data_IF_899114726315
#
_entry.id   IF_899114726315
#
_cell.length_a   1.000
_cell.length_b   1.000
_cell.length_c   1.000
_cell.angle_alpha   90.00
_cell.angle_beta   90.00
_cell.angle_gamma   90.00
#
_symmetry.space_group_name_H-M   'P 1'
#
loop_
_entity.id
_entity.type
_entity.pdbx_description
1 polymer ?
#
# COMPACT_ATOMS: atom_id res chain seq x y z
N UNK A 1 22.64 -39.26 -28.94
CA UNK A 1 22.65 -38.08 -27.73
C UNK A 1 22.88 -37.02 -28.41
N UNK A 2 21.73 -36.50 -29.16
CA UNK A 2 20.95 -35.72 -28.07
C UNK A 2 21.84 -33.75 -27.55
N UNK A 3 22.01 -33.30 -28.19
CA UNK A 3 22.03 -31.91 -27.83
C UNK A 3 20.92 -31.42 -28.24
N UNK A 4 19.93 -30.58 -27.22
CA UNK A 4 19.14 -30.12 -27.11
C UNK A 4 19.31 -28.86 -27.39
N UNK A 5 18.24 -28.55 -28.94
CA UNK A 5 18.00 -26.62 -29.36
C UNK A 5 17.16 -26.35 -27.93
N UNK A 6 17.81 -25.57 -27.06
CA UNK A 6 17.28 -25.09 -26.76
C UNK A 6 16.82 -23.54 -27.57
N UNK A 7 16.00 -23.28 -28.18
CA UNK A 7 15.32 -22.10 -29.23
C UNK A 7 15.75 -20.17 -28.39
N UNK A 8 16.90 -19.76 -28.80
CA UNK A 8 17.20 -18.61 -28.40
C UNK A 8 16.05 -18.01 -29.78
N UNK A 9 14.68 -17.44 -29.53
CA UNK A 9 14.31 -16.26 -30.59
C UNK A 9 14.72 -15.17 -30.62
N UNK A 10 15.51 -15.25 -31.97
CA UNK A 10 16.26 -13.91 -32.30
C UNK A 10 15.14 -13.04 -31.66
N UNK A 11 15.17 -11.91 -30.39
CA UNK A 11 14.45 -10.90 -30.20
C UNK A 11 14.73 -9.96 -31.12
N UNK A 12 14.29 -9.64 -32.90
CA UNK A 12 14.74 -8.74 -33.87
C UNK A 12 14.93 -7.40 -33.01
N UNK A 13 15.71 -6.85 -33.24
CA UNK A 13 16.41 -5.23 -32.55
C UNK A 13 15.03 -4.25 -33.01
N UNK A 14 14.84 -3.15 -32.12
CA UNK A 14 13.84 -2.24 -32.41
C UNK A 14 14.60 -1.90 -33.77
N UNK A 15 14.03 -2.12 -35.14
CA UNK A 15 14.35 -1.45 -35.87
C UNK A 15 13.28 -0.09 -35.74
N UNK A 16 13.30 1.19 -36.01
CA UNK A 16 11.86 1.77 -36.17
C UNK A 16 11.34 2.30 -36.94
N UNK A 17 10.11 1.65 -37.19
CA UNK A 17 9.36 1.48 -38.42
C UNK A 17 9.41 2.86 -39.17
N UNK A 18 9.40 2.79 -40.57
CA UNK A 18 9.48 4.03 -41.68
C UNK A 18 8.18 5.02 -40.89
N UNK A 19 8.41 6.29 -40.30
CA UNK A 19 7.32 7.14 -39.65
C UNK A 19 6.05 7.08 -40.66
N UNK A 20 5.18 6.15 -40.08
CA UNK A 20 3.70 6.28 -40.69
C UNK A 20 3.28 7.85 -40.06
N UNK A 21 2.96 8.92 -41.38
CA UNK A 21 2.01 9.43 -41.11
C UNK A 21 1.44 9.66 -39.83
N UNK A 22 1.93 10.07 -38.73
CA UNK A 22 1.01 10.12 -37.47
C UNK A 22 -0.03 11.29 -38.18
N UNK A 23 -1.17 11.30 -37.30
CA UNK A 23 -2.54 11.82 -37.50
C UNK A 23 -1.70 12.98 -36.43
N UNK A 24 -1.66 14.17 -36.83
CA UNK A 24 -1.16 15.69 -36.42
C UNK A 24 -2.63 15.64 -34.52
N UNK A 25 -3.26 15.32 -35.12
CA UNK A 25 -4.70 15.18 -34.24
C UNK A 25 -4.36 13.96 -33.00
N UNK A 26 -3.55 12.73 -33.16
CA UNK A 26 -3.27 12.14 -32.25
C UNK A 26 -2.38 12.64 -31.07
N UNK A 27 -1.59 13.73 -31.21
CA UNK A 27 -1.15 15.16 -29.93
C UNK A 27 -1.86 15.60 -29.48
N UNK A 28 -3.41 15.92 -29.71
CA UNK A 28 -3.79 17.42 -29.83
C UNK A 28 -4.44 16.76 -28.20
N UNK A 29 -4.51 15.61 -27.78
CA UNK A 29 -5.22 15.11 -26.61
C UNK A 29 -3.58 15.43 -25.36
N UNK A 30 -3.19 16.87 -25.65
CA UNK A 30 -2.63 17.53 -24.22
C UNK A 30 -3.66 17.59 -22.79
N UNK A 31 -2.93 16.59 -22.28
CA UNK A 31 -3.16 16.32 -20.81
C UNK A 31 -2.12 17.05 -20.24
N UNK A 32 -2.92 18.17 -19.31
CA UNK A 32 -2.26 18.97 -18.81
C UNK A 32 -0.75 18.30 -18.28
N UNK A 33 0.23 18.72 -18.64
CA UNK A 33 1.40 18.53 -18.27
C UNK A 33 2.40 18.25 -16.81
N UNK A 34 1.48 18.18 -16.03
CA UNK A 34 1.60 17.81 -14.17
C UNK A 34 0.88 16.40 -14.09
N UNK A 35 -0.49 16.31 -14.59
CA UNK A 35 -1.18 15.19 -14.64
C UNK A 35 -1.65 14.44 -15.46
N UNK A 36 -1.31 14.52 -16.94
CA UNK A 36 -1.50 14.07 -17.56
C UNK A 36 -0.30 12.93 -18.13
N UNK A 37 0.82 12.87 -17.16
CA UNK A 37 1.80 11.88 -17.42
C UNK A 37 1.32 10.51 -17.80
N UNK A 38 2.22 9.89 -18.71
CA UNK A 38 2.09 8.56 -19.44
C UNK A 38 3.10 8.19 -18.74
N UNK A 39 3.05 6.94 -17.66
CA UNK A 39 4.09 5.70 -17.14
C UNK A 39 4.55 5.13 -18.18
N UNK A 40 5.40 4.58 -18.88
CA UNK A 40 5.32 3.82 -19.83
C UNK A 40 6.16 2.20 -18.46
N UNK A 41 5.78 0.77 -18.74
CA UNK A 41 6.31 0.01 -18.20
C UNK A 41 6.21 -1.43 -19.43
N UNK A 42 6.94 -2.30 -19.04
CA UNK A 42 6.55 -3.78 -19.80
C UNK A 42 5.50 -4.23 -19.33
N UNK A 43 5.01 -5.56 -20.15
CA UNK A 43 3.43 -5.79 -19.50
C UNK A 43 3.46 -6.68 -18.35
N UNK A 44 5.25 -6.91 -17.42
CA UNK A 44 5.46 -7.63 -16.72
C UNK A 44 5.42 -7.11 -15.39
N UNK A 45 6.12 -5.52 -15.82
CA UNK A 45 6.56 -4.38 -14.57
C UNK A 45 5.49 -4.09 -14.11
N UNK A 46 4.12 -3.81 -14.95
CA UNK A 46 2.67 -3.47 -14.91
C UNK A 46 1.95 -4.18 -14.42
N UNK A 47 2.02 -5.32 -14.37
CA UNK A 47 1.24 -6.42 -13.64
C UNK A 47 2.10 -6.85 -12.23
N UNK A 48 3.08 -6.90 -11.89
CA UNK A 48 3.66 -6.64 -11.12
C UNK A 48 3.33 -5.50 -10.07
N UNK A 49 3.54 -4.03 -10.56
CA UNK A 49 3.48 -3.27 -9.86
C UNK A 49 1.40 -2.97 -9.26
N UNK A 50 0.79 -3.61 -10.82
CA UNK A 50 -0.78 -3.34 -10.20
C UNK A 50 -1.32 -4.89 -8.52
N UNK A 51 -0.21 -5.96 -9.10
CA UNK A 51 -0.71 -7.04 -7.64
C UNK A 51 -0.13 -5.74 -6.73
N UNK A 52 0.77 -5.66 -6.47
CA UNK A 52 1.88 -4.82 -5.38
C UNK A 52 0.86 -3.40 -5.02
N UNK A 53 0.02 -2.97 -5.76
CA UNK A 53 -0.71 -1.52 -5.02
C UNK A 53 -2.04 -2.50 -4.85
N UNK A 54 -3.02 -3.11 -5.14
CA UNK A 54 -3.71 -4.53 -5.17
C UNK A 54 -3.76 -4.59 -3.55
N UNK A 55 -2.66 -5.37 -3.25
CA UNK A 55 -2.13 -6.27 -1.82
C UNK A 55 -1.96 -5.06 -1.02
N UNK A 56 -1.26 -4.18 -1.18
CA UNK A 56 -1.17 -2.62 -0.16
C UNK A 56 -2.38 -2.08 0.03
N UNK A 57 -3.60 -1.99 -1.06
CA UNK A 57 -5.02 -1.72 -0.95
C UNK A 57 -5.71 -2.91 0.14
N UNK A 58 -5.67 -3.74 0.31
CA UNK A 58 -6.31 -5.06 0.69
C UNK A 58 -5.92 -4.95 1.97
N UNK A 59 -4.11 -4.65 2.18
CA UNK A 59 -3.62 -4.58 3.71
C UNK A 59 -3.87 -3.83 4.55
N UNK A 60 -3.90 -2.59 3.80
CA UNK A 60 -4.21 -1.56 4.13
C UNK A 60 -5.88 -0.80 4.84
N UNK A 61 -6.53 -1.95 4.13
CA UNK A 61 -7.85 -1.61 4.11
C UNK A 61 -8.58 0.03 4.11
N UNK A 62 -8.14 0.66 3.54
CA UNK A 62 -8.34 2.23 3.61
C UNK A 62 -10.14 2.58 2.83
N UNK A 63 -10.53 3.43 3.44
CA UNK A 63 -12.05 3.71 3.56
C UNK A 63 -12.14 5.29 3.29
N UNK A 64 -12.68 5.75 2.04
CA UNK A 64 -12.98 7.28 1.98
C UNK A 64 -11.89 7.74 0.78
N UNK A 65 -11.68 8.90 0.34
CA UNK A 65 -10.97 9.39 -0.53
C UNK A 65 -9.47 9.43 0.44
N UNK A 66 -9.45 10.45 0.94
CA UNK A 66 -8.00 10.39 2.07
C UNK A 66 -7.61 9.34 2.35
N UNK A 67 -8.14 8.20 2.56
CA UNK A 67 -7.37 6.99 3.10
C UNK A 67 -7.00 5.90 1.90
N UNK A 68 -7.47 6.31 1.07
CA UNK A 68 -7.30 5.62 -0.54
C UNK A 68 -6.23 6.80 -1.10
N UNK A 69 -6.12 7.44 -1.06
CA UNK A 69 -4.95 8.46 -1.55
C UNK A 69 -3.60 8.21 -1.10
N UNK A 70 -4.05 8.33 0.54
CA UNK A 70 -2.28 7.98 0.98
C UNK A 70 -1.87 6.32 1.02
N UNK A 71 -2.99 5.68 1.16
CA UNK A 71 -2.67 4.39 0.42
C UNK A 71 -1.93 4.36 -0.73
N UNK A 72 -2.52 4.25 -2.03
CA UNK A 72 -1.77 4.98 -3.10
C UNK A 72 -0.65 5.10 -3.17
N UNK A 73 -0.16 6.43 -2.39
CA UNK A 73 1.14 6.78 -1.89
C UNK A 73 2.27 6.03 -1.40
N UNK A 74 1.46 5.68 -0.10
CA UNK A 74 2.50 4.34 0.21
C UNK A 74 2.61 3.51 -0.70
N UNK A 75 1.61 2.56 -1.10
CA UNK A 75 2.11 1.78 -2.37
C UNK A 75 3.43 2.13 -3.11
N UNK A 76 3.12 3.64 -3.93
CA UNK A 76 4.24 3.85 -4.99
C UNK A 76 5.30 3.90 -4.34
N UNK A 77 5.56 4.67 -3.02
CA UNK A 77 6.43 5.46 -2.42
C UNK A 77 7.28 3.86 -1.72
N UNK A 78 6.77 2.95 -1.74
CA UNK A 78 7.38 1.27 -1.44
C UNK A 78 8.04 0.29 -2.52
N UNK A 79 6.88 0.94 -3.78
CA UNK A 79 7.82 0.37 -4.90
C UNK A 79 8.55 1.44 -5.36
N UNK A 80 8.57 2.40 -5.44
CA UNK A 80 10.06 3.45 -5.63
C UNK A 80 11.26 2.66 -4.63
N UNK A 81 11.02 2.12 -3.53
CA UNK A 81 12.27 1.79 -2.63
C UNK A 81 12.92 0.21 -3.09
N UNK A 82 11.59 -0.40 -3.52
CA UNK A 82 12.10 -1.35 -3.97
C UNK A 82 12.66 -1.86 -5.12
N UNK A 83 12.58 -0.88 -6.36
CA UNK A 83 13.39 -0.23 -7.44
C UNK A 83 14.65 0.32 -7.08
N UNK A 84 14.50 1.49 -5.94
CA UNK A 84 15.74 1.82 -5.48
C UNK A 84 17.27 0.59 -5.27
N UNK A 85 16.26 -0.30 -4.07
CA UNK A 85 17.40 -1.66 -3.87
C UNK A 85 17.77 -2.14 -4.97
N UNK A 86 16.82 -2.75 -6.10
CA UNK A 86 17.45 -3.40 -6.84
C UNK A 86 18.46 -2.80 -7.87
N UNK A 87 18.39 -1.45 -8.18
CA UNK A 87 19.29 -0.70 -8.91
C UNK A 87 20.38 -0.70 -8.59
N UNK A 88 20.48 -0.63 -7.00
CA UNK A 88 21.48 -0.41 -6.42
C UNK A 88 22.22 -1.87 -6.59
N UNK A 89 22.02 -2.98 -6.34
CA UNK A 89 22.24 -4.69 -6.69
C UNK A 89 22.96 -4.63 -7.60
N UNK A 90 21.95 -3.89 -9.21
CA UNK A 90 22.44 -4.10 -10.24
C UNK A 90 24.01 -3.51 -10.67
N UNK A 91 23.88 -2.24 -9.51
CA UNK A 91 24.88 -1.68 -10.06
C UNK A 91 26.45 -2.42 -9.77
N UNK A 92 26.22 -2.78 -8.42
CA UNK A 92 27.24 -3.89 -8.18
C UNK A 92 27.65 -5.28 -8.71
N UNK A 93 26.65 -6.25 -9.29
CA UNK A 93 26.29 -6.93 -10.03
C UNK A 93 26.88 -6.48 -11.90
N UNK A 94 26.60 -5.67 -11.96
CA UNK A 94 27.31 -5.15 -13.76
C UNK A 94 29.25 -5.29 -12.97
N UNK A 95 29.54 -4.27 -11.92
CA UNK A 95 30.95 -4.29 -11.99
C UNK A 95 31.90 -5.30 -11.44
N UNK A 96 30.65 -6.43 -10.76
CA UNK A 96 31.57 -7.72 -10.99
C UNK A 96 31.66 -8.51 -12.13
N UNK A 97 30.72 -8.41 -13.34
CA UNK A 97 30.98 -8.89 -14.73
C UNK A 97 31.88 -8.51 -15.36
N UNK A 98 32.76 -6.92 -14.77
CA UNK A 98 33.89 -6.06 -15.84
C UNK A 98 34.87 -6.65 -14.51
N UNK A 99 36.08 -7.25 -14.97
CA UNK A 99 37.23 -7.97 -14.33
C UNK A 99 38.18 -6.75 -13.36
N UNK A 100 38.61 -6.98 -12.27
CA UNK A 100 39.43 -5.93 -11.84
C UNK A 100 40.90 -5.69 -12.92
N UNK A 101 41.39 -4.70 -13.17
CA UNK A 101 42.75 -4.97 -14.15
C UNK A 101 43.64 -5.55 -12.82
N UNK A 102 43.67 -5.27 -11.82
CA UNK A 102 44.46 -6.11 -10.48
C UNK A 102 44.02 -7.54 -10.14
N UNK A 103 44.41 -8.73 -11.17
CA UNK A 103 44.63 -9.95 -10.60
C UNK A 103 44.88 -10.58 -9.36
N UNK A 104 44.55 -11.05 -8.67
CA UNK A 104 45.10 -11.56 -7.44
C UNK A 104 45.13 -13.18 -7.28
N UNK A 105 44.63 -13.87 -8.41
CA UNK A 105 44.53 -15.04 -8.33
C UNK A 105 43.57 -15.66 -7.13
N UNK A 106 43.39 -14.68 -6.44
CA UNK A 106 42.20 -15.48 -5.04
C UNK A 106 40.73 -14.76 -5.71
N UNK A 107 40.03 -15.30 -5.92
CA UNK A 107 38.44 -15.63 -6.38
C UNK A 107 37.49 -13.89 -5.63
N UNK A 108 38.09 -14.87 -4.14
CA UNK A 108 37.33 -13.50 -3.28
C UNK A 108 37.68 -12.18 -3.19
N UNK A 109 39.39 -12.01 -3.98
CA UNK A 109 39.61 -10.89 -3.57
C UNK A 109 39.96 -10.30 -4.55
N UNK A 110 39.69 -11.10 -5.71
CA UNK A 110 39.64 -10.23 -7.20
C UNK A 110 37.60 -9.78 -6.79
N UNK A 111 36.83 -10.29 -6.23
CA UNK A 111 35.22 -10.02 -6.18
C UNK A 111 35.22 -8.64 -5.43
N UNK A 112 35.84 -8.61 -4.05
CA UNK A 112 36.03 -7.27 -3.36
C UNK A 112 36.56 -6.02 -4.05
N UNK A 113 37.86 -6.55 -4.42
CA UNK A 113 38.73 -5.02 -5.56
C UNK A 113 37.50 -4.88 -6.57
N UNK A 114 36.74 -5.93 -7.22
CA UNK A 114 35.58 -4.94 -8.39
C UNK A 114 35.09 -4.68 -7.43
N UNK A 115 34.38 -4.88 -6.48
CA UNK A 115 33.00 -4.21 -5.61
C UNK A 115 33.86 -2.19 -5.20
N UNK A 116 35.31 -2.48 -4.60
CA UNK A 116 35.43 -1.23 -4.47
C UNK A 116 35.91 -0.75 -5.51
N UNK A 117 36.30 -0.91 -5.98
CA UNK A 117 36.12 -0.23 -7.99
C UNK A 117 34.24 0.59 -7.94
N UNK A 118 33.57 -0.45 -8.09
CA UNK A 118 32.15 0.06 -8.32
C UNK A 118 32.13 1.41 -7.43
N UNK A 119 32.53 1.38 -5.77
CA UNK A 119 32.39 1.85 -5.15
C UNK A 119 33.02 3.20 -5.46
N UNK A 120 34.03 2.96 -5.80
CA UNK A 120 34.77 4.48 -5.60
C UNK A 120 34.69 5.44 -6.98
N UNK A 121 34.09 4.58 -8.09
CA UNK A 121 33.75 5.09 -9.79
C UNK A 121 32.37 5.81 -10.08
N UNK A 122 31.46 5.03 -9.01
CA UNK A 122 29.47 5.54 -8.27
C UNK A 122 29.44 6.20 -7.63
N UNK A 123 30.49 6.61 -6.39
CA UNK A 123 29.96 6.93 -5.47
C UNK A 123 29.10 7.90 -5.75
N UNK A 124 29.57 8.75 -6.23
CA UNK A 124 28.34 10.03 -6.45
C UNK A 124 26.75 9.67 -6.41
N UNK A 125 26.81 8.82 -7.56
CA UNK A 125 25.17 8.14 -7.79
C UNK A 125 24.74 6.96 -6.90
N UNK A 126 25.77 6.37 -6.04
CA UNK A 126 25.41 5.36 -4.66
C UNK A 126 24.87 6.71 -3.63
N UNK A 127 25.48 7.80 -3.35
CA UNK A 127 24.91 8.91 -2.46
C UNK A 127 24.15 9.24 -2.77
N UNK A 128 22.90 9.75 -4.39
CA UNK A 128 22.39 10.19 -4.40
C UNK A 128 20.99 9.06 -4.51
N UNK A 129 21.05 8.08 -4.28
CA UNK A 129 20.33 7.05 -4.27
C UNK A 129 19.79 7.01 -3.02
N UNK A 130 21.00 6.78 -1.88
CA UNK A 130 21.10 6.80 -0.71
C UNK A 130 20.13 8.41 0.12
N UNK A 131 20.32 8.88 -0.11
CA UNK A 131 19.23 10.28 -0.30
C UNK A 131 18.30 10.43 -1.20
N UNK A 132 17.92 9.56 -2.04
CA UNK A 132 16.53 9.79 -2.15
C UNK A 132 15.78 8.81 -1.26
N UNK A 133 16.22 7.24 -1.24
CA UNK A 133 15.79 6.26 -0.15
C UNK A 133 15.14 6.92 0.84
N UNK A 134 15.93 8.13 1.29
CA UNK A 134 15.99 8.84 2.99
C UNK A 134 14.83 9.40 2.77
N UNK A 135 14.70 10.30 1.80
CA UNK A 135 13.48 10.97 1.01
C UNK A 135 12.57 10.68 1.30
N UNK A 136 11.95 9.27 0.32
CA UNK A 136 11.28 8.41 0.17
C UNK A 136 10.64 7.90 0.88
N UNK A 137 11.72 7.30 2.25
CA UNK A 137 11.17 6.70 3.59
C UNK A 137 11.05 7.59 4.14
N UNK A 138 11.48 8.65 4.22
CA UNK A 138 10.65 9.63 5.52
C UNK A 138 9.11 10.29 5.42
N UNK A 139 9.08 9.87 3.63
CA UNK A 139 7.57 10.88 3.32
C UNK A 139 6.76 9.59 3.47
N UNK A 140 7.21 8.41 3.63
CA UNK A 140 6.68 6.73 3.42
C UNK A 140 6.06 6.54 5.06
N UNK A 141 7.06 7.09 6.20
CA UNK A 141 6.80 7.08 7.67
C UNK A 141 5.41 8.07 8.09
N UNK A 142 5.81 9.27 7.37
CA UNK A 142 4.98 10.67 7.96
C UNK A 142 3.29 10.23 6.89
N UNK A 143 3.26 9.68 5.62
CA UNK A 143 1.99 8.77 5.06
C UNK A 143 1.49 7.83 6.01
N UNK A 144 2.35 6.98 6.39
CA UNK A 144 1.48 5.63 6.85
C UNK A 144 1.24 6.45 8.38
N UNK A 145 2.06 7.17 9.01
CA UNK A 145 1.69 7.86 10.35
C UNK A 145 -0.15 8.65 9.94
N UNK A 146 -0.16 9.40 9.22
CA UNK A 146 -1.29 10.02 9.12
C UNK A 146 -2.55 9.32 8.28
N UNK A 147 -2.46 8.13 7.43
CA UNK A 147 -3.48 6.78 7.18
C UNK A 147 -3.91 6.23 9.17
N UNK A 148 -2.51 6.16 9.63
CA UNK A 148 -2.95 5.05 11.15
C UNK A 148 -4.40 6.37 12.10
N UNK A 149 -3.56 7.54 11.86
CA UNK A 149 -4.61 8.75 12.61
C UNK A 149 -5.63 9.13 12.10
N UNK A 150 -5.93 8.67 10.65
CA UNK A 150 -7.46 9.05 9.93
C UNK A 150 -8.34 7.46 10.33
N UNK A 151 -7.41 6.51 10.37
CA UNK A 151 -8.28 5.44 10.74
C UNK A 151 -8.72 4.91 12.19
N UNK A 152 -7.23 5.57 13.19
CA UNK A 152 -8.17 5.69 14.34
C UNK A 152 -9.44 6.59 14.77
N UNK A 153 -9.16 8.17 14.26
CA UNK A 153 -10.80 8.50 13.99
C UNK A 153 -11.57 7.94 14.18
N UNK A 154 -11.33 7.49 12.59
CA UNK A 154 -12.95 6.77 12.00
C UNK A 154 -13.49 5.36 12.70
N UNK A 155 -12.31 5.31 13.51
CA UNK A 155 -12.93 3.76 14.55
C UNK A 155 -13.63 4.43 15.93
N UNK A 156 -12.67 5.53 16.28
CA UNK A 156 -13.70 6.12 17.21
C UNK A 156 -14.59 6.99 17.14
N UNK A 157 -15.12 7.71 16.30
CA UNK A 157 -16.17 7.91 15.67
C UNK A 157 -17.28 6.99 15.49
N UNK A 158 -17.40 6.13 15.07
CA UNK A 158 -17.63 4.70 14.83
C UNK A 158 -18.10 3.87 16.13
N UNK A 159 -17.16 3.65 17.02
CA UNK A 159 -17.36 3.25 17.90
C UNK A 159 -18.65 4.50 19.29
N UNK A 160 -18.14 6.02 19.49
CA UNK A 160 -19.16 6.76 19.75
C UNK A 160 -20.19 6.77 19.28
N UNK A 161 -20.48 6.65 17.96
CA UNK A 161 -21.71 6.57 17.45
C UNK A 161 -22.59 5.35 17.21
N UNK A 162 -21.98 4.06 17.86
CA UNK A 162 -22.93 2.79 18.16
C UNK A 162 -23.54 2.74 19.53
N UNK A 163 -22.32 3.84 20.35
CA UNK A 163 -22.68 3.72 22.04
C UNK A 163 -23.98 4.97 21.94
N UNK A 164 -23.98 5.72 21.36
CA UNK A 164 -25.00 6.47 21.45
C UNK A 164 -26.18 6.15 20.77
N UNK A 165 -26.07 5.53 19.34
CA UNK A 165 -27.57 4.81 18.88
C UNK A 165 -27.88 3.92 19.65
N UNK A 166 -27.02 3.44 20.35
CA UNK A 166 -27.88 2.03 21.01
C UNK A 166 -28.11 2.46 22.67
N UNK A 167 -27.41 3.61 23.15
CA UNK A 167 -28.24 4.03 24.45
C UNK A 167 -29.22 4.72 23.94
N UNK A 168 -30.09 5.33 22.74
CA UNK A 168 -30.90 6.30 22.26
C UNK A 168 -32.00 4.80 22.30
N UNK A 169 -31.51 4.14 21.96
CA UNK A 169 -32.75 2.75 21.25
C UNK A 169 -33.26 1.73 22.85
N UNK A 170 -32.02 1.89 23.49
CA UNK A 170 -32.17 1.83 24.70
C UNK A 170 -33.59 2.18 25.58
N UNK A 171 -32.98 3.61 25.38
CA UNK A 171 -34.20 4.38 26.60
C UNK A 171 -35.75 4.25 25.92
N UNK A 172 -35.70 4.49 24.20
CA UNK A 172 -37.01 4.39 23.60
C UNK A 172 -37.71 3.55 24.29
N UNK A 173 -36.64 1.71 24.26
CA UNK A 173 -37.20 0.74 24.56
C UNK A 173 -37.97 0.60 26.09
N UNK A 174 -37.08 1.18 26.89
CA UNK A 174 -37.97 1.38 28.07
C UNK A 174 -39.21 2.29 28.20
N UNK A 175 -39.32 3.38 28.01
CA UNK A 175 -40.40 4.06 27.23
C UNK A 175 -41.52 3.36 26.50
N UNK A 176 -41.67 2.04 25.79
CA UNK A 176 -42.32 1.41 25.00
C UNK A 176 -42.54 2.12 23.60
N UNK A 177 -41.31 3.02 23.16
CA UNK A 177 -41.39 3.40 22.26
C UNK A 177 -40.58 3.24 20.50
N UNK A 178 -41.20 3.03 19.46
CA UNK A 178 -40.41 2.02 18.40
C UNK A 178 -39.45 3.46 18.46
N UNK A 179 -37.66 2.69 18.43
CA UNK A 179 -36.42 3.61 17.56
C UNK A 179 -36.45 3.42 16.01
N UNK A 180 -35.98 4.51 15.33
CA UNK A 180 -35.95 4.52 13.84
C UNK A 180 -34.60 4.92 13.50
N UNK A 181 -33.93 4.24 12.95
CA UNK A 181 -31.76 4.67 13.13
C UNK A 181 -32.48 5.70 12.68
N UNK A 182 -32.89 5.74 11.18
CA UNK A 182 -32.88 7.44 9.64
C UNK A 182 -33.30 8.44 11.04
N UNK A 183 -34.49 8.40 11.55
CA UNK A 183 -35.20 9.57 11.86
C UNK A 183 -34.52 9.71 13.19
N UNK A 184 -33.81 8.98 14.35
CA UNK A 184 -33.85 9.52 15.52
C UNK A 184 -32.46 9.45 15.77
N UNK A 185 -31.50 9.05 14.80
CA UNK A 185 -29.66 9.20 14.71
C UNK A 185 -29.43 9.14 13.23
N UNK A 186 -29.69 10.05 12.85
CA UNK A 186 -29.18 10.66 11.18
C UNK A 186 -27.26 10.77 11.44
N UNK A 187 -26.95 9.52 11.40
CA UNK A 187 -25.22 8.90 11.16
C UNK A 187 -24.35 9.99 10.38
N UNK A 188 -24.59 10.10 8.95
CA UNK A 188 -24.38 11.10 7.85
C UNK A 188 -24.06 12.57 8.47
N UNK A 189 -24.97 12.94 8.94
CA UNK A 189 -25.17 14.48 9.58
C UNK A 189 -24.27 14.65 10.86
N UNK A 190 -24.26 14.01 11.56
CA UNK A 190 -23.32 13.39 12.73
C UNK A 190 -22.39 13.42 12.68
N UNK A 191 -21.39 12.45 11.86
CA UNK A 191 -20.88 12.10 11.84
C UNK A 191 -20.63 11.87 10.01
N UNK A 192 -19.62 12.68 9.45
CA UNK A 192 -19.53 12.56 8.10
C UNK A 192 -18.69 11.82 7.63
N UNK A 193 -17.33 11.26 8.50
CA UNK A 193 -16.22 10.92 8.29
C UNK A 193 -16.51 9.61 8.08
N UNK A 194 -18.11 8.65 8.89
CA UNK A 194 -18.33 7.51 8.89
C UNK A 194 -19.38 7.20 7.52
N UNK A 195 -18.84 6.40 6.68
CA UNK A 195 -19.11 6.12 5.24
C UNK A 195 -19.86 4.56 5.05
N UNK A 196 -20.81 4.32 5.82
CA UNK A 196 -21.79 2.95 6.11
C UNK A 196 -22.93 2.99 5.54
N UNK A 197 -23.57 1.90 5.16
CA UNK A 197 -24.72 1.44 5.10
C UNK A 197 -25.92 1.56 6.21
N UNK A 198 -27.05 2.12 6.16
CA UNK A 198 -27.72 2.13 7.58
C UNK A 198 -27.80 0.50 8.20
N UNK A 199 -28.18 -0.29 7.38
CA UNK A 199 -28.21 -1.67 7.84
C UNK A 199 -26.73 -2.18 7.94
N UNK A 200 -26.10 -2.43 7.51
CA UNK A 200 -24.53 -2.42 8.43
C UNK A 200 -24.63 -1.82 10.05
N UNK A 201 -24.93 -0.45 10.11
CA UNK A 201 -24.78 0.03 11.42
C UNK A 201 -25.59 -0.49 12.21
N UNK A 202 -26.95 -0.60 11.50
CA UNK A 202 -27.99 -1.00 12.46
C UNK A 202 -27.44 -2.30 13.06
N UNK A 203 -26.87 -3.04 12.59
CA UNK A 203 -26.22 -4.30 13.02
C UNK A 203 -25.32 -4.73 14.09
N UNK A 204 -24.49 -3.77 14.01
CA UNK A 204 -23.77 -2.90 15.04
C UNK A 204 -24.01 -2.33 16.31
N UNK A 205 -25.13 -1.45 15.93
CA UNK A 205 -25.95 -0.93 17.61
C UNK A 205 -26.90 -2.44 17.85
N UNK A 206 -27.65 -3.12 17.19
CA UNK A 206 -28.10 -4.60 18.00
C UNK A 206 -27.08 -5.56 18.43
N UNK A 207 -26.44 -5.67 17.76
CA UNK A 207 -24.77 -6.33 18.72
C UNK A 207 -23.90 -5.59 20.13
N UNK A 208 -23.87 -4.23 19.55
CA UNK A 208 -23.84 -3.73 20.68
C UNK A 208 -24.28 -3.72 22.36
N UNK A 209 -26.19 -3.66 21.71
CA UNK A 209 -26.97 -3.78 22.90
C UNK A 209 -26.86 -4.92 23.83
N UNK A 210 -27.15 -6.14 22.27
CA UNK A 210 -27.30 -7.50 23.08
C UNK A 210 -25.96 -8.01 24.31
N UNK A 211 -24.64 -7.34 23.39
CA UNK A 211 -23.18 -7.27 23.96
C UNK A 211 -23.34 -6.80 25.76
N UNK A 212 -24.10 -5.70 25.90
CA UNK A 212 -24.53 -5.26 27.39
C UNK A 212 -25.50 -5.72 27.61
N UNK A 213 -26.46 -6.28 27.55
CA UNK A 213 -27.06 -7.14 27.78
C UNK A 213 -26.54 -8.52 28.71
N UNK A 214 -25.74 -8.81 27.60
CA UNK A 214 -25.13 -10.11 28.43
C UNK A 214 -24.18 -10.28 29.67
N UNK A 215 -23.43 -8.71 29.32
CA UNK A 215 -22.33 -8.05 30.42
C UNK A 215 -23.38 -8.48 31.67
N UNK A 216 -24.51 -7.78 31.70
CA UNK A 216 -25.59 -7.63 32.97
C UNK A 216 -25.88 -8.60 33.55
N UNK A 217 -26.32 -10.08 32.64
CA UNK A 217 -26.67 -10.92 32.76
C UNK A 217 -25.31 -11.89 33.31
N UNK A 218 -24.47 -11.61 32.93
CA UNK A 218 -22.90 -13.04 33.69
C UNK A 218 -22.65 -12.41 34.54
N UNK A 219 -23.00 -12.55 35.85
CA UNK A 219 -22.29 -12.03 37.14
C UNK A 219 -20.75 -12.03 37.07
N UNK A 220 -20.01 -11.43 37.25
CA UNK A 220 -18.60 -11.31 37.34
C UNK A 220 -17.65 -12.66 37.89
N UNK A 221 -17.25 -14.15 36.85
CA UNK A 221 -17.06 -15.57 37.06
C UNK A 221 -16.57 -15.60 38.79
N UNK A 222 -16.80 -15.95 39.72
CA UNK A 222 -16.19 -16.34 41.00
C UNK A 222 -15.61 -17.19 41.15
N UNK A 223 -14.95 -17.99 39.88
CA UNK A 223 -14.47 -18.88 39.83
C UNK A 223 -13.39 -18.77 38.77
N UNK A 224 -12.10 -18.75 38.90
CA UNK A 224 -10.79 -18.67 37.52
C UNK A 224 -11.19 -20.45 37.20
N UNK A 225 -10.50 -20.19 35.75
CA UNK A 225 -10.57 -21.12 35.14
C UNK A 225 -9.55 -22.10 35.65
N UNK A 226 -9.73 -23.57 35.68
CA UNK A 226 -8.93 -24.27 36.60
C UNK A 226 -8.17 -24.77 35.26
N UNK A 227 -6.83 -24.12 35.27
CA UNK A 227 -5.75 -24.63 34.35
C UNK A 227 -5.62 -26.04 34.16
N UNK A 228 -5.85 -25.98 32.89
CA UNK A 228 -5.44 -28.18 32.33
C UNK A 228 -3.89 -27.99 32.92
N UNK A 229 -3.99 -29.39 32.73
CA UNK A 229 -2.54 -30.22 33.57
C UNK A 229 -2.09 -30.56 32.37
#
# INVERSE_FOLDING_TARGET
MLFLELGMEDQEPLTPEPQAKRDPRALNAYRHGLTGQVVVRTPEDEAAYTAHCQNMHQSLAPEGGMEVELTQDIADDRWRLKKAVAMQENIFAMGLATPSPIATHHPEVDAAFSQARVWLTSSKEIALYSLYEHRIQRKLEKNLAQLRQLQEDRRKALQQAVEEAALLAQAAASKGEPFDLERDFPVQALYPQLVFSTPEFARLVAYSRRLASAKEAIPAARQPFRKAA
#
